data_IF_221887199589
#
_entry.id   IF_221887199589
#
_cell.length_a   1.000
_cell.length_b   1.000
_cell.length_c   1.000
_cell.angle_alpha   90.00
_cell.angle_beta   90.00
_cell.angle_gamma   90.00
#
_symmetry.space_group_name_H-M   'P 1'
#
loop_
_entity.id
_entity.type
_entity.pdbx_description
1 polymer ?
#
# COMPACT_ATOMS: atom_id res chain seq x y z
N UNK A 1 28.85 -5.08 9.43
CA UNK A 1 28.96 -3.50 9.47
C UNK A 1 28.00 -2.76 10.80
N UNK A 2 28.85 -1.78 11.42
CA UNK A 2 28.38 -1.36 12.75
C UNK A 2 26.97 -0.03 12.63
N UNK A 3 26.06 0.01 12.99
CA UNK A 3 25.14 1.12 13.04
C UNK A 3 24.89 1.36 14.06
N UNK A 4 24.64 2.49 14.61
CA UNK A 4 24.43 3.43 15.72
C UNK A 4 22.57 3.75 15.57
N UNK A 5 22.20 3.60 17.00
CA UNK A 5 20.69 3.93 16.65
C UNK A 5 20.65 4.69 18.05
N UNK A 6 20.12 5.77 17.41
CA UNK A 6 19.48 6.70 18.20
C UNK A 6 18.00 7.34 18.21
N UNK A 7 17.98 7.47 19.70
CA UNK A 7 16.61 8.06 20.03
C UNK A 7 16.52 8.30 21.70
N UNK A 8 15.37 8.81 21.84
CA UNK A 8 14.58 9.02 23.40
C UNK A 8 13.83 7.63 23.91
N UNK A 9 14.26 7.29 24.75
CA UNK A 9 14.06 6.10 25.26
C UNK A 9 12.48 5.88 25.46
N UNK A 10 11.83 6.58 26.47
CA UNK A 10 10.40 6.13 27.10
C UNK A 10 9.25 6.26 26.08
N UNK A 11 9.48 6.89 25.32
CA UNK A 11 8.18 7.60 24.14
C UNK A 11 8.49 7.09 23.29
N UNK A 12 9.57 6.14 22.47
CA UNK A 12 9.72 5.42 21.33
C UNK A 12 10.29 4.31 21.50
N UNK A 13 9.90 3.19 22.51
CA UNK A 13 10.64 2.39 23.09
C UNK A 13 10.15 1.44 22.27
N UNK A 14 8.87 1.09 21.55
CA UNK A 14 8.30 0.03 20.63
C UNK A 14 8.98 0.38 19.73
N UNK A 15 9.11 1.62 19.09
CA UNK A 15 9.94 1.87 17.53
C UNK A 15 11.19 0.98 17.60
N UNK A 16 12.17 1.85 18.70
CA UNK A 16 13.48 0.84 18.97
C UNK A 16 13.07 -0.12 18.85
N UNK A 17 12.56 -1.01 19.39
CA UNK A 17 12.32 -2.53 19.55
C UNK A 17 11.84 -2.74 18.24
N UNK A 18 11.62 -2.42 17.36
CA UNK A 18 10.91 -2.64 15.94
C UNK A 18 12.05 -2.48 15.14
N UNK A 19 13.39 -1.26 15.38
CA UNK A 19 14.18 -1.09 14.46
C UNK A 19 14.79 -2.29 14.72
N UNK A 20 15.33 -2.60 16.18
CA UNK A 20 16.77 -3.74 16.31
C UNK A 20 16.18 -4.79 16.12
N UNK A 21 14.92 -5.13 15.57
CA UNK A 21 14.16 -6.67 15.62
C UNK A 21 14.49 -7.10 14.02
N UNK A 22 14.20 -5.76 13.20
CA UNK A 22 14.44 -5.72 11.75
C UNK A 22 15.79 -5.75 11.30
N UNK A 23 16.64 -4.98 12.12
CA UNK A 23 18.20 -5.33 12.10
C UNK A 23 18.96 -6.58 12.27
N UNK A 24 18.03 -7.19 12.95
CA UNK A 24 18.98 -8.25 13.81
C UNK A 24 19.29 -9.14 12.43
N UNK A 25 20.66 -9.74 12.83
CA UNK A 25 21.03 -10.74 12.16
C UNK A 25 21.88 -10.19 10.54
N UNK A 26 21.51 -8.94 10.19
CA UNK A 26 22.67 -8.21 9.37
C UNK A 26 23.33 -6.88 9.84
N UNK A 27 23.09 -6.35 10.95
CA UNK A 27 24.17 -5.07 11.38
C UNK A 27 24.24 -5.62 12.80
N UNK A 28 25.21 -5.05 12.97
CA UNK A 28 25.68 -4.89 14.78
C UNK A 28 25.16 -3.60 15.20
N UNK A 29 23.84 -4.01 15.92
CA UNK A 29 23.12 -2.48 16.97
C UNK A 29 24.35 -1.50 17.56
N UNK A 30 24.23 -0.97 17.52
CA UNK A 30 25.36 0.13 18.75
C UNK A 30 24.46 1.06 18.98
N UNK A 31 24.44 0.87 20.63
CA UNK A 31 23.36 2.06 21.28
C UNK A 31 24.59 1.98 23.13
N UNK A 32 24.24 2.94 23.36
CA UNK A 32 24.93 3.73 24.63
C UNK A 32 23.69 3.39 25.67
N UNK A 33 23.38 2.69 26.08
CA UNK A 33 23.22 2.03 27.41
C UNK A 33 23.39 1.31 28.63
N UNK A 34 24.26 0.72 28.16
CA UNK A 34 25.29 -0.04 29.26
C UNK A 34 25.74 0.80 30.48
N UNK A 35 26.42 0.33 31.67
CA UNK A 35 27.17 1.09 32.27
C UNK A 35 29.02 1.08 31.89
N UNK A 36 29.30 2.73 31.57
CA UNK A 36 30.13 3.33 31.14
C UNK A 36 31.05 4.13 32.07
N UNK A 37 32.55 3.91 32.84
CA UNK A 37 32.65 4.91 33.86
C UNK A 37 33.14 6.56 33.20
N UNK A 38 32.78 6.44 31.40
CA UNK A 38 33.06 8.07 30.78
C UNK A 38 31.82 9.13 31.19
N UNK A 39 31.97 9.92 31.26
CA UNK A 39 30.33 10.71 30.78
C UNK A 39 29.68 10.75 29.68
N UNK A 40 28.69 10.41 30.18
CA UNK A 40 27.47 9.84 29.15
C UNK A 40 27.58 10.47 27.82
N UNK A 41 27.96 11.42 27.48
CA UNK A 41 27.84 12.81 26.47
C UNK A 41 29.23 11.54 25.61
N UNK A 42 30.34 12.04 26.43
CA UNK A 42 31.45 11.22 25.50
C UNK A 42 31.23 9.89 24.96
N UNK A 43 30.66 9.10 26.06
CA UNK A 43 30.76 7.84 25.44
C UNK A 43 30.30 7.70 23.99
N UNK A 44 28.55 8.10 24.80
CA UNK A 44 27.64 8.26 23.12
C UNK A 44 28.78 8.87 22.11
N UNK A 45 29.39 9.84 22.05
CA UNK A 45 30.02 10.12 20.89
C UNK A 45 31.41 9.20 19.92
N UNK A 46 31.53 9.02 21.05
CA UNK A 46 32.84 7.59 20.92
C UNK A 46 32.11 6.49 19.97
N UNK A 47 30.96 6.19 21.04
CA UNK A 47 30.51 4.56 20.20
C UNK A 47 29.99 4.88 18.44
N UNK A 48 29.52 6.62 18.44
CA UNK A 48 28.98 6.75 16.86
C UNK A 48 29.79 6.35 16.18
N UNK A 49 30.91 6.92 16.15
CA UNK A 49 32.56 6.92 16.12
C UNK A 49 33.12 5.99 15.44
N UNK A 50 32.35 4.63 16.05
CA UNK A 50 33.02 3.22 15.65
C UNK A 50 31.74 2.97 14.49
N UNK A 51 30.65 3.12 13.86
CA UNK A 51 29.82 3.25 13.48
C UNK A 51 30.11 3.62 12.10
N UNK A 52 29.40 2.88 10.79
CA UNK A 52 29.36 3.29 9.23
C UNK A 52 28.26 3.98 8.99
N UNK A 53 26.99 3.57 10.07
CA UNK A 53 26.00 3.71 10.02
C UNK A 53 25.13 4.74 10.85
N UNK A 54 23.63 5.82 10.64
CA UNK A 54 23.54 5.94 11.67
C UNK A 54 21.79 6.31 11.74
N UNK A 55 21.22 5.55 12.37
CA UNK A 55 19.64 5.48 12.70
C UNK A 55 19.20 6.87 13.92
N UNK A 56 18.48 8.01 13.76
CA UNK A 56 18.21 8.59 14.47
C UNK A 56 16.76 8.81 14.34
N UNK A 57 15.65 7.83 15.59
CA UNK A 57 14.40 8.30 15.41
C UNK A 57 13.75 9.48 16.64
N UNK A 58 13.24 10.22 16.02
CA UNK A 58 12.80 11.60 16.40
C UNK A 58 11.24 12.01 17.19
N UNK A 59 11.08 11.75 18.58
CA UNK A 59 9.24 12.17 19.11
C UNK A 59 8.88 13.34 18.96
N UNK A 60 8.71 13.59 20.31
CA UNK A 60 8.43 15.46 20.48
C UNK A 60 8.60 14.95 21.69
N UNK A 61 9.88 14.31 22.51
CA UNK A 61 10.86 14.78 23.50
C UNK A 61 12.15 14.99 23.02
N UNK A 62 12.65 16.02 23.58
CA UNK A 62 13.97 16.87 23.06
C UNK A 62 15.41 15.55 23.78
N UNK A 63 15.35 15.43 25.03
CA UNK A 63 15.19 13.77 25.39
C UNK A 63 16.69 14.86 26.77
N UNK A 64 17.59 13.92 26.86
CA UNK A 64 18.43 14.36 28.36
C UNK A 64 19.43 15.37 27.78
N UNK A 65 19.36 16.27 28.99
CA UNK A 65 20.52 17.43 28.34
C UNK A 65 21.72 17.12 29.25
N UNK A 66 23.14 16.85 28.83
CA UNK A 66 23.94 16.05 30.24
C UNK A 66 24.35 18.09 30.84
N UNK A 67 25.12 17.68 32.17
CA UNK A 67 25.86 19.26 32.55
C UNK A 67 26.62 19.33 31.80
N UNK A 68 26.05 21.10 31.52
CA UNK A 68 28.02 22.18 30.73
C UNK A 68 27.69 21.28 28.98
N UNK A 69 26.62 21.01 28.53
CA UNK A 69 25.88 20.69 27.13
C UNK A 69 24.84 21.48 26.70
N UNK A 70 24.96 22.09 25.74
CA UNK A 70 23.89 22.90 25.47
C UNK A 70 23.03 22.29 24.35
N UNK A 71 22.68 21.19 24.12
CA UNK A 71 21.77 20.22 23.49
C UNK A 71 21.86 19.26 24.31
N UNK A 72 21.03 18.08 23.71
CA UNK A 72 20.43 16.63 24.14
C UNK A 72 21.37 15.53 23.64
N UNK A 73 21.52 14.81 24.41
CA UNK A 73 21.81 13.41 23.54
C UNK A 73 21.68 13.35 22.33
N UNK A 74 20.49 12.53 22.02
CA UNK A 74 20.28 12.78 20.52
C UNK A 74 20.48 13.46 19.64
N UNK A 75 20.61 14.83 19.91
CA UNK A 75 21.44 15.68 19.05
C UNK A 75 22.37 15.84 18.97
N UNK A 76 23.37 15.45 20.02
CA UNK A 76 24.67 15.70 20.58
C UNK A 76 25.32 14.02 19.31
N UNK A 77 24.53 13.26 19.53
CA UNK A 77 25.19 12.33 18.81
C UNK A 77 24.49 12.03 17.55
N UNK A 78 23.48 12.86 16.65
CA UNK A 78 23.46 13.34 15.60
C UNK A 78 24.51 14.01 14.89
N UNK A 79 24.74 15.32 15.49
CA UNK A 79 25.77 16.17 15.02
C UNK A 79 26.95 15.24 14.64
N UNK A 80 27.73 14.63 15.98
CA UNK A 80 28.50 13.67 15.73
C UNK A 80 28.71 12.72 15.00
N UNK A 81 27.52 11.52 14.07
CA UNK A 81 27.79 11.09 13.20
C UNK A 81 27.71 11.89 12.06
N UNK A 82 27.45 13.36 11.73
CA UNK A 82 27.47 14.50 10.51
C UNK A 82 28.64 14.52 10.63
N UNK A 83 29.32 15.06 11.56
CA UNK A 83 30.82 15.32 11.75
C UNK A 83 31.86 14.45 11.16
N UNK A 84 31.60 12.98 11.13
CA UNK A 84 32.22 11.59 11.26
C UNK A 84 32.24 11.30 9.83
N UNK A 85 30.89 11.72 9.12
CA UNK A 85 30.54 11.34 7.83
C UNK A 85 29.83 9.98 7.61
N UNK A 86 28.77 9.43 8.65
CA UNK A 86 28.37 8.50 8.74
C UNK A 86 27.20 8.39 7.54
N UNK A 87 27.01 7.59 6.96
CA UNK A 87 25.65 7.81 6.05
C UNK A 87 24.41 7.75 7.83
N UNK A 88 23.75 8.84 7.65
CA UNK A 88 22.60 9.13 8.26
C UNK A 88 21.51 9.21 7.81
N UNK A 89 20.27 8.25 8.45
CA UNK A 89 19.25 8.07 8.29
C UNK A 89 18.00 9.02 9.51
N UNK A 90 17.54 9.78 9.40
CA UNK A 90 16.54 10.10 10.49
C UNK A 90 15.47 9.84 10.03
N UNK A 91 14.46 9.83 11.26
CA UNK A 91 12.97 9.16 10.91
C UNK A 91 12.01 9.83 12.19
N UNK A 92 11.25 10.62 11.68
CA UNK A 92 10.89 11.57 12.73
C UNK A 92 9.21 11.30 12.82
N UNK A 93 8.92 10.90 13.74
CA UNK A 93 7.49 10.66 14.16
C UNK A 93 6.56 12.18 13.72
N UNK A 94 5.38 11.62 13.49
CA UNK A 94 4.43 12.68 12.95
C UNK A 94 3.72 12.57 14.53
N UNK A 95 3.22 14.38 14.14
CA UNK A 95 2.53 14.73 15.48
C UNK A 95 1.33 13.88 16.11
N UNK A 96 0.46 14.24 15.09
CA UNK A 96 -1.01 13.54 15.37
C UNK A 96 -0.85 11.92 15.91
N UNK A 97 0.75 11.52 15.53
CA UNK A 97 0.77 9.74 15.89
C UNK A 97 1.12 9.48 17.13
N UNK A 98 1.68 10.56 18.05
CA UNK A 98 2.65 10.63 18.83
C UNK A 98 1.02 10.94 20.61
N UNK A 99 0.97 10.27 21.34
CA UNK A 99 0.06 10.59 22.19
C UNK A 99 0.80 11.53 23.12
N UNK A 100 -0.42 12.59 23.38
CA UNK A 100 0.11 13.19 24.44
C UNK A 100 1.08 13.71 25.39
N UNK A 101 0.64 12.35 26.07
CA UNK A 101 1.36 12.10 27.40
C UNK A 101 3.18 11.72 26.93
N UNK A 102 3.37 11.39 25.97
CA UNK A 102 4.71 11.36 24.89
C UNK A 102 5.39 12.63 24.65
N UNK A 103 4.95 13.86 25.50
CA UNK A 103 5.21 14.86 24.73
C UNK A 103 6.05 15.86 25.62
N UNK A 104 7.48 16.58 25.72
CA UNK A 104 7.70 17.23 26.54
C UNK A 104 6.45 18.60 26.61
N UNK A 105 5.96 18.75 25.78
CA UNK A 105 4.54 19.68 26.41
C UNK A 105 3.54 19.20 27.65
N UNK A 106 3.50 18.04 27.92
CA UNK A 106 3.01 17.01 28.87
C UNK A 106 4.04 16.81 29.89
N UNK A 107 4.89 16.03 29.82
CA UNK A 107 6.12 15.72 30.48
C UNK A 107 7.05 16.75 31.75
N UNK A 108 6.97 18.00 30.78
CA UNK A 108 7.34 18.96 31.23
C UNK A 108 8.86 19.15 31.66
N UNK A 109 9.86 18.53 31.01
CA UNK A 109 11.40 17.93 31.17
C UNK A 109 11.97 18.51 30.67
N UNK A 110 11.74 19.26 29.69
CA UNK A 110 12.39 20.37 28.45
C UNK A 110 11.36 21.13 28.02
N UNK A 111 11.47 22.48 27.38
CA UNK A 111 11.36 23.60 26.75
C UNK A 111 10.87 22.86 25.33
N UNK A 112 8.93 22.73 25.17
CA UNK A 112 8.80 22.27 23.53
C UNK A 112 9.48 23.05 22.58
N UNK A 113 9.82 24.22 22.86
CA UNK A 113 10.85 25.02 22.06
C UNK A 113 12.03 24.29 21.30
N UNK A 114 12.28 23.46 22.24
CA UNK A 114 13.66 23.10 21.44
C UNK A 114 13.36 21.64 20.86
N UNK A 115 12.78 20.76 20.98
CA UNK A 115 12.05 19.49 20.19
C UNK A 115 11.58 19.98 18.86
N UNK A 116 11.01 21.76 19.05
CA UNK A 116 10.05 21.84 17.84
C UNK A 116 11.47 22.46 16.84
N UNK A 117 12.51 23.08 17.69
CA UNK A 117 13.74 23.47 16.79
C UNK A 117 14.47 22.40 15.90
N UNK A 118 14.80 21.46 16.56
CA UNK A 118 15.60 20.17 16.42
C UNK A 118 15.08 19.44 15.38
N UNK A 119 13.36 19.48 15.06
CA UNK A 119 12.77 19.07 14.43
C UNK A 119 12.87 19.97 13.18
N UNK A 120 12.56 20.93 12.96
CA UNK A 120 12.33 21.93 12.28
C UNK A 120 14.06 22.05 11.21
N UNK A 121 14.98 21.68 12.15
CA UNK A 121 16.42 21.51 11.58
C UNK A 121 16.64 20.29 10.86
N UNK A 122 15.77 19.39 11.16
CA UNK A 122 15.93 18.48 10.74
C UNK A 122 15.05 17.98 9.20
N UNK A 123 13.87 18.96 9.43
CA UNK A 123 13.36 19.13 7.89
C UNK A 123 13.47 20.05 7.19
N UNK A 124 14.81 20.61 7.53
CA UNK A 124 15.23 22.39 6.87
C UNK A 124 15.49 22.31 5.05
N UNK A 125 15.80 21.03 5.02
CA UNK A 125 16.61 20.53 3.45
C UNK A 125 17.66 21.14 2.97
N UNK A 126 18.80 21.58 4.30
CA UNK A 126 19.82 22.26 4.33
C UNK A 126 20.62 21.06 3.12
N UNK A 127 22.16 21.34 2.96
CA UNK A 127 22.50 20.35 2.14
C UNK A 127 23.45 19.53 2.75
N UNK A 128 24.16 19.95 4.18
CA UNK A 128 24.26 19.43 5.27
C UNK A 128 23.74 18.33 6.11
N UNK A 129 22.26 18.59 5.97
CA UNK A 129 21.34 17.39 6.18
C UNK A 129 20.35 16.74 5.89
N UNK A 130 20.69 15.14 6.39
CA UNK A 130 19.51 14.11 5.51
C UNK A 130 18.46 14.23 5.46
N UNK A 131 17.57 14.37 4.81
CA UNK A 131 16.61 14.73 4.48
C UNK A 131 15.13 13.17 5.56
N UNK A 132 14.65 14.26 6.60
CA UNK A 132 14.34 13.38 7.38
C UNK A 132 13.18 12.74 6.79
N UNK A 133 12.66 11.29 7.08
CA UNK A 133 11.70 10.64 6.68
C UNK A 133 10.79 10.54 7.62
N UNK A 134 9.26 10.92 7.33
CA UNK A 134 8.05 10.98 8.32
C UNK A 134 8.24 9.51 8.79
N UNK A 135 6.99 9.07 9.68
CA UNK A 135 6.58 8.26 10.23
C UNK A 135 5.38 7.62 11.61
N UNK A 136 4.12 6.90 11.21
CA UNK A 136 3.24 6.70 12.24
C UNK A 136 2.73 5.88 13.14
N UNK A 137 3.92 4.70 12.94
CA UNK A 137 3.71 3.56 13.79
C UNK A 137 5.10 2.84 13.40
N UNK A 138 5.35 1.99 14.56
CA UNK A 138 6.04 0.81 14.55
C UNK A 138 6.86 0.14 13.27
N UNK A 139 5.54 -0.24 12.68
CA UNK A 139 6.03 -0.84 11.51
C UNK A 139 5.93 -0.67 10.06
N UNK A 140 5.47 0.56 10.05
CA UNK A 140 5.79 1.67 8.86
C UNK A 140 7.67 1.89 9.17
N UNK A 141 7.95 2.40 10.39
CA UNK A 141 9.29 2.58 11.04
C UNK A 141 10.00 1.73 10.67
N UNK A 142 9.97 0.35 10.48
CA UNK A 142 10.44 -0.72 10.12
C UNK A 142 10.75 -0.86 8.37
N UNK A 143 9.45 -0.90 8.04
CA UNK A 143 9.84 -0.55 6.54
C UNK A 143 10.59 0.46 5.91
N UNK A 144 10.60 1.73 6.22
CA UNK A 144 11.19 2.76 5.73
C UNK A 144 12.54 3.19 6.14
N UNK A 145 13.36 2.23 7.42
CA UNK A 145 14.28 1.72 7.70
C UNK A 145 14.94 0.59 7.11
N UNK A 146 14.41 -0.41 6.57
CA UNK A 146 14.61 -1.55 5.57
C UNK A 146 15.06 -0.84 4.12
N UNK A 147 14.42 -0.02 3.95
CA UNK A 147 14.11 0.71 2.23
C UNK A 147 15.27 1.86 2.45
N UNK A 148 15.63 2.55 3.50
CA UNK A 148 16.82 3.24 3.52
C UNK A 148 17.97 3.00 3.15
N UNK A 149 18.04 1.59 4.23
CA UNK A 149 19.32 0.12 4.27
C UNK A 149 19.70 -0.09 2.34
N UNK A 150 18.75 -0.60 2.40
CA UNK A 150 18.61 -1.28 0.76
C UNK A 150 19.39 -0.08 -0.40
N UNK A 151 18.64 1.12 -0.53
CA UNK A 151 19.07 2.37 -1.35
C UNK A 151 20.60 2.76 -1.59
N UNK A 152 21.66 1.91 -0.39
CA UNK A 152 22.78 2.31 0.11
C UNK A 152 23.49 1.56 -1.19
N UNK A 153 24.49 2.43 -2.95
CA UNK A 153 24.92 1.50 -3.63
C UNK A 153 25.92 0.67 -2.23
N UNK A 154 26.44 -0.79 -2.47
CA UNK A 154 26.78 -1.65 -1.47
C UNK A 154 28.65 -0.92 -2.00
N UNK A 155 28.88 -0.65 -0.97
CA UNK A 155 30.23 -0.67 -0.68
C UNK A 155 30.95 -2.22 -1.26
N UNK A 156 31.77 -2.17 -2.65
CA UNK A 156 32.57 -3.79 -2.80
C UNK A 156 33.03 -3.45 -4.07
N UNK A 157 34.07 -3.65 -3.97
CA UNK A 157 35.22 -4.13 -5.07
C UNK A 157 35.45 -2.48 -5.92
N UNK A 158 36.48 -2.15 -5.75
CA UNK A 158 37.63 -1.43 -6.67
C UNK A 158 37.97 -2.09 -7.47
N UNK A 159 38.64 -2.27 -8.53
CA UNK A 159 39.21 -2.96 -9.77
C UNK A 159 39.36 -2.52 -10.91
N UNK A 160 40.47 -2.09 -11.74
CA UNK A 160 40.61 -0.92 -12.61
C UNK A 160 39.95 -0.92 -14.21
N UNK A 161 39.60 0.05 -14.72
CA UNK A 161 39.16 0.09 -16.37
C UNK A 161 40.24 -0.41 -17.25
N UNK A 162 39.72 -0.58 -18.43
CA UNK A 162 40.05 -0.06 -20.04
C UNK A 162 38.55 0.38 -20.82
N UNK A 163 38.89 1.37 -21.42
CA UNK A 163 38.31 1.89 -22.71
C UNK A 163 36.79 1.05 -23.50
N UNK A 164 36.09 1.62 -23.21
CA UNK A 164 36.19 2.32 -24.87
C UNK A 164 35.69 1.48 -26.01
N UNK A 165 34.28 0.56 -26.15
CA UNK A 165 33.65 1.06 -27.26
C UNK A 165 31.99 0.79 -27.13
N UNK A 166 31.36 1.84 -27.79
CA UNK A 166 30.21 1.12 -28.14
C UNK A 166 29.75 -0.35 -29.32
N UNK A 167 29.12 -1.71 -28.56
CA UNK A 167 28.31 -2.14 -29.36
C UNK A 167 26.65 -1.57 -29.25
N UNK A 168 26.05 -1.13 -29.96
CA UNK A 168 24.57 -1.41 -30.35
C UNK A 168 23.75 -3.03 -29.40
N UNK A 169 23.13 -2.17 -28.67
CA UNK A 169 22.61 -3.26 -27.48
C UNK A 169 21.41 -4.40 -28.50
N UNK A 170 21.84 -5.68 -28.07
CA UNK A 170 20.65 -6.64 -28.72
C UNK A 170 19.14 -6.70 -28.32
N UNK A 171 18.48 -6.24 -29.19
CA UNK A 171 17.43 -6.54 -28.38
C UNK A 171 17.01 -7.85 -27.54
N UNK A 172 16.83 -7.95 -26.81
CA UNK A 172 16.08 -9.04 -26.02
C UNK A 172 14.77 -9.00 -26.43
N UNK A 173 14.22 -9.81 -26.80
CA UNK A 173 12.62 -10.61 -26.75
C UNK A 173 12.35 -10.19 -25.05
N UNK A 174 11.27 -8.73 -25.17
CA UNK A 174 10.40 -8.75 -23.97
C UNK A 174 9.86 -9.35 -23.97
N UNK A 175 9.23 -9.98 -23.31
CA UNK A 175 8.15 -10.45 -21.97
C UNK A 175 6.87 -9.27 -22.38
N UNK A 176 5.45 -9.46 -22.56
CA UNK A 176 4.44 -8.41 -22.63
C UNK A 176 4.31 -8.10 -21.32
N UNK A 177 4.48 -6.68 -21.51
CA UNK A 177 4.43 -5.99 -19.97
C UNK A 177 3.40 -6.33 -18.67
N UNK A 178 3.70 -6.37 -18.07
CA UNK A 178 3.00 -7.41 -16.71
C UNK A 178 1.21 -6.37 -16.53
N UNK A 179 0.56 -7.15 -16.47
CA UNK A 179 -1.21 -6.32 -15.98
C UNK A 179 -0.97 -5.86 -14.14
N UNK A 180 -2.00 -4.99 -14.33
CA UNK A 180 -1.65 -4.14 -12.90
C UNK A 180 -1.83 -5.58 -12.13
N UNK A 181 -2.49 -6.24 -12.45
CA UNK A 181 -3.32 -7.27 -11.35
C UNK A 181 -1.74 -8.62 -11.46
N UNK A 182 -1.06 -8.41 -12.64
CA UNK A 182 0.05 -9.33 -12.17
C UNK A 182 1.07 -8.97 -11.38
N UNK A 183 1.44 -7.71 -11.23
CA UNK A 183 2.28 -6.52 -10.63
C UNK A 183 1.44 -6.87 -9.41
N UNK A 184 0.37 -6.47 -8.58
CA UNK A 184 -0.15 -6.82 -7.37
C UNK A 184 0.18 -8.49 -6.93
N UNK A 185 -0.01 -9.45 -8.18
CA UNK A 185 0.29 -10.76 -7.68
C UNK A 185 1.86 -10.55 -7.08
N UNK A 186 2.50 -10.62 -8.37
CA UNK A 186 4.31 -10.37 -7.94
C UNK A 186 4.52 -9.77 -6.77
N UNK A 187 4.75 -8.69 -6.39
CA UNK A 187 4.84 -7.78 -5.88
C UNK A 187 4.24 -8.21 -4.21
N UNK A 188 3.00 -9.05 -4.00
CA UNK A 188 2.73 -9.99 -3.20
C UNK A 188 3.14 -11.02 -2.37
N UNK A 189 3.48 -11.76 -3.84
CA UNK A 189 4.65 -13.34 -3.61
C UNK A 189 6.12 -12.84 -3.11
N UNK A 190 6.50 -11.91 -3.42
CA UNK A 190 8.14 -11.17 -3.63
C UNK A 190 7.92 -10.88 -1.88
N UNK A 191 6.97 -10.06 -1.31
CA UNK A 191 6.52 -9.49 0.18
C UNK A 191 6.25 -10.94 0.93
N UNK A 192 5.77 -11.69 0.71
CA UNK A 192 4.65 -12.53 1.31
C UNK A 192 5.36 -14.13 2.04
N UNK A 193 6.37 -14.11 0.88
CA UNK A 193 7.13 -15.64 0.46
C UNK A 193 8.17 -16.52 1.49
N UNK A 194 8.68 -15.41 2.57
CA UNK A 194 8.64 -16.42 3.52
C UNK A 194 7.26 -16.99 4.32
N UNK A 195 6.63 -15.92 4.56
CA UNK A 195 5.45 -17.27 5.20
C UNK A 195 4.40 -18.06 4.26
N UNK A 196 4.70 -17.47 3.27
CA UNK A 196 3.49 -18.71 1.97
C UNK A 196 4.58 -20.09 1.82
N UNK A 197 6.00 -20.01 1.81
CA UNK A 197 6.57 -21.12 1.65
C UNK A 197 6.91 -21.96 2.98
N UNK A 198 6.40 -21.73 3.81
CA UNK A 198 6.13 -22.37 5.65
C UNK A 198 4.96 -22.84 5.64
N UNK A 199 3.20 -22.39 5.20
CA UNK A 199 2.25 -22.50 5.41
C UNK A 199 1.67 -24.03 4.48
N UNK A 200 1.82 -25.28 4.93
CA UNK A 200 1.30 -26.27 4.66
C UNK A 200 -0.12 -26.16 3.73
N UNK A 201 -0.83 -25.27 4.12
CA UNK A 201 -2.14 -24.74 3.15
C UNK A 201 -1.81 -24.40 2.02
N UNK A 202 -0.64 -23.53 1.84
CA UNK A 202 -0.43 -22.70 0.65
C UNK A 202 0.52 -23.48 -0.36
N UNK A 203 1.24 -24.34 0.36
CA UNK A 203 2.56 -25.29 -0.21
C UNK A 203 1.90 -26.40 -0.73
N UNK A 204 0.54 -27.09 -0.68
CA UNK A 204 -0.17 -28.22 -0.44
C UNK A 204 -1.31 -27.82 -1.41
N UNK A 205 -1.64 -26.73 -1.84
CA UNK A 205 -3.20 -25.88 -2.55
C UNK A 205 -3.09 -26.89 -3.32
N UNK A 206 -4.02 -27.55 -4.00
CA UNK A 206 -4.08 -27.99 -5.22
C UNK A 206 -3.92 -27.36 -6.21
N UNK A 207 -3.67 -25.49 -6.43
CA UNK A 207 -4.18 -24.52 -6.96
C UNK A 207 -2.41 -24.82 -7.64
N UNK A 208 -1.37 -25.26 -6.55
CA UNK A 208 -0.43 -25.33 -7.24
C UNK A 208 0.22 -26.58 -7.15
N UNK A 209 -0.30 -27.41 -7.75
CA UNK A 209 0.03 -28.71 -8.59
C UNK A 209 0.58 -28.95 -9.90
N UNK A 210 1.69 -29.18 -10.19
CA UNK A 210 2.32 -28.80 -11.19
C UNK A 210 3.83 -28.09 -10.83
N UNK A 211 4.08 -27.51 -10.20
CA UNK A 211 5.23 -26.68 -9.10
C UNK A 211 5.84 -27.68 -8.90
N UNK A 212 7.41 -27.45 -9.00
CA UNK A 212 8.28 -28.61 -8.30
C UNK A 212 7.91 -28.72 -6.64
N UNK A 213 8.60 -29.69 -6.07
CA UNK A 213 8.42 -29.66 -4.22
C UNK A 213 8.97 -28.76 -3.76
N UNK A 214 9.89 -28.02 -4.39
CA UNK A 214 10.31 -26.52 -3.56
C UNK A 214 9.70 -25.28 -4.27
N UNK A 215 8.00 -24.83 -4.33
CA UNK A 215 7.71 -23.55 -5.19
C UNK A 215 8.88 -22.38 -4.96
N UNK A 216 8.61 -21.64 -5.97
CA UNK A 216 9.41 -20.13 -5.68
C UNK A 216 8.09 -19.12 -6.07
N UNK A 217 8.79 -17.67 -5.83
CA UNK A 217 7.52 -17.01 -6.09
C UNK A 217 7.79 -16.82 -7.97
N UNK A 218 8.30 -16.94 -8.73
CA UNK A 218 8.47 -16.86 -9.98
C UNK A 218 7.93 -18.32 -10.58
N UNK A 219 7.62 -19.21 -10.24
CA UNK A 219 7.43 -20.77 -10.63
C UNK A 219 5.59 -20.20 -10.29
N UNK A 220 5.05 -19.84 -8.86
CA UNK A 220 3.91 -19.54 -8.28
C UNK A 220 3.42 -18.36 -9.75
N UNK A 221 3.96 -17.59 -9.88
CA UNK A 221 3.59 -16.59 -10.97
C UNK A 221 3.36 -16.93 -12.46
N UNK A 222 4.23 -17.41 -13.06
CA UNK A 222 4.73 -18.23 -14.06
C UNK A 222 2.89 -19.24 -14.46
N UNK A 223 3.03 -20.26 -13.03
CA UNK A 223 1.81 -20.84 -13.02
C UNK A 223 0.27 -20.30 -13.25
N UNK A 224 0.91 -18.95 -12.63
CA UNK A 224 -0.90 -18.12 -12.51
C UNK A 224 -1.01 -17.59 -13.51
N UNK A 225 -0.08 -16.93 -14.46
CA UNK A 225 -0.17 -16.72 -16.20
C UNK A 225 -0.27 -17.74 -17.52
N UNK A 226 0.44 -18.94 -16.81
CA UNK A 226 0.18 -19.86 -18.38
C UNK A 226 -0.58 -21.24 -18.21
N UNK A 227 -1.17 -21.40 -16.53
CA UNK A 227 -1.95 -22.65 -16.22
C UNK A 227 -3.42 -22.80 -16.89
N UNK A 228 -3.75 -23.73 -17.26
CA UNK A 228 -5.49 -23.69 -17.74
C UNK A 228 -6.33 -22.93 -16.64
N UNK A 229 -6.68 -21.90 -17.29
CA UNK A 229 -7.55 -21.23 -16.57
C UNK A 229 -9.09 -21.91 -14.82
N UNK A 230 -9.58 -22.51 -16.19
CA UNK A 230 -10.91 -23.22 -15.36
C UNK A 230 -9.62 -24.19 -14.29
N UNK A 231 -8.93 -24.61 -14.59
CA UNK A 231 -8.33 -25.70 -13.60
C UNK A 231 -7.81 -24.69 -12.28
N UNK A 232 -7.29 -23.26 -12.63
CA UNK A 232 -6.84 -22.28 -11.24
C UNK A 232 -8.37 -21.91 -10.71
N UNK A 233 -9.23 -21.58 -11.73
CA UNK A 233 -10.87 -21.09 -10.87
C UNK A 233 -11.19 -22.31 -9.98
N UNK A 234 -11.41 -23.62 -10.56
CA UNK A 234 -11.81 -25.01 -9.69
C UNK A 234 -11.22 -25.06 -8.45
N UNK A 235 -9.92 -25.08 -8.67
CA UNK A 235 -8.89 -25.05 -7.72
C UNK A 235 -8.84 -24.20 -6.48
N UNK A 236 -9.33 -22.91 -6.83
CA UNK A 236 -9.54 -21.76 -6.01
C UNK A 236 -10.89 -22.13 -5.04
N UNK A 237 -12.29 -22.08 -5.52
CA UNK A 237 -13.05 -22.32 -5.51
C UNK A 237 -13.20 -23.67 -4.46
N UNK A 238 -12.34 -24.88 -4.77
CA UNK A 238 -12.67 -26.00 -3.59
C UNK A 238 -11.37 -25.18 -2.49
N UNK A 239 -10.79 -24.72 -2.80
CA UNK A 239 -9.98 -24.20 -2.03
C UNK A 239 -10.64 -23.69 -0.19
N UNK A 240 -11.66 -22.78 -0.76
CA UNK A 240 -12.31 -21.58 -0.06
C UNK A 240 -13.42 -22.85 0.43
N UNK A 241 -13.90 -23.18 -0.73
CA UNK A 241 -14.67 -24.39 0.37
C UNK A 241 -14.47 -25.60 1.09
N UNK A 242 -13.27 -25.94 1.21
CA UNK A 242 -12.62 -27.04 2.27
C UNK A 242 -12.40 -26.27 3.21
N UNK A 243 -12.08 -24.72 3.43
CA UNK A 243 -12.04 -24.40 4.42
C UNK A 243 -13.33 -23.91 5.50
N UNK A 244 -14.25 -23.58 4.38
CA UNK A 244 -16.09 -22.79 5.06
C UNK A 244 -15.77 -21.66 4.64
N UNK A 245 -16.94 -21.24 4.46
CA UNK A 245 -17.22 -19.44 4.12
C UNK A 245 -17.12 -18.60 5.18
N UNK A 246 -16.73 -18.53 5.94
CA UNK A 246 -16.21 -17.43 7.11
C UNK A 246 -14.64 -17.48 7.54
N UNK A 247 -13.96 -18.83 7.42
CA UNK A 247 -12.33 -19.05 7.30
C UNK A 247 -11.24 -17.88 6.84
N UNK A 248 -11.65 -16.73 6.03
CA UNK A 248 -10.49 -15.26 5.85
C UNK A 248 -11.21 -14.58 6.09
N UNK A 249 -12.29 -14.39 6.86
CA UNK A 249 -12.62 -13.46 7.77
C UNK A 249 -11.56 -13.23 9.48
N UNK A 250 -12.22 -14.93 9.88
CA UNK A 250 -11.79 -15.05 11.21
C UNK A 250 -10.43 -16.12 11.20
N UNK A 251 -9.31 -15.56 9.97
CA UNK A 251 -8.27 -16.28 9.72
C UNK A 251 -7.17 -16.00 10.43
N UNK A 252 -6.46 -16.31 10.99
CA UNK A 252 -4.82 -16.33 11.27
C UNK A 252 -4.16 -15.17 10.57
N UNK A 253 -3.32 -14.17 11.03
CA UNK A 253 -2.80 -13.85 9.63
C UNK A 253 -1.75 -14.19 9.10
N UNK A 254 -1.14 -15.59 9.05
CA UNK A 254 -0.74 -16.05 8.35
C UNK A 254 -1.40 -16.68 7.38
N UNK A 255 -3.17 -17.34 7.65
CA UNK A 255 -3.83 -17.77 6.92
C UNK A 255 -4.39 -16.70 6.30
N UNK A 256 -4.31 -15.22 6.44
CA UNK A 256 -5.34 -14.48 5.80
C UNK A 256 -4.35 -13.93 4.38
N UNK A 257 -2.88 -14.58 5.06
CA UNK A 257 -1.66 -14.36 3.77
C UNK A 257 -1.68 -15.16 2.86
N UNK A 258 -2.24 -16.58 3.37
CA UNK A 258 -2.64 -17.66 2.10
C UNK A 258 -3.66 -17.40 1.01
N UNK A 259 -4.75 -16.53 1.84
CA UNK A 259 -5.90 -16.70 1.46
C UNK A 259 -5.61 -15.25 0.13
N UNK A 260 -4.97 -14.29 0.30
CA UNK A 260 -4.90 -13.18 -0.64
C UNK A 260 -3.44 -13.32 -1.77
N UNK A 261 -3.20 -14.54 -1.02
CA UNK A 261 -2.49 -15.15 -2.46
C UNK A 261 -2.98 -15.50 -3.47
N UNK A 262 -4.16 -16.54 -2.65
CA UNK A 262 -4.73 -17.29 -3.82
C UNK A 262 -6.02 -16.47 -4.69
N UNK A 263 -6.20 -15.90 -4.09
CA UNK A 263 -7.33 -14.91 -4.74
C UNK A 263 -6.69 -13.94 -5.57
N UNK A 264 -4.98 -13.51 -5.23
CA UNK A 264 -4.55 -12.79 -6.44
C UNK A 264 -4.46 -13.88 -7.51
N UNK A 265 -3.97 -14.97 -7.65
CA UNK A 265 -3.67 -15.85 -8.41
C UNK A 265 -4.85 -16.21 -9.32
N UNK A 266 -6.60 -16.40 -8.42
CA UNK A 266 -7.55 -16.30 -9.43
C UNK A 266 -7.67 -15.45 -10.45
N UNK A 267 -7.57 -13.42 -9.69
CA UNK A 267 -7.72 -12.78 -10.59
C UNK A 267 -6.46 -12.76 -11.77
N UNK A 268 -5.62 -13.15 -11.43
CA UNK A 268 -4.89 -13.39 -12.60
C UNK A 268 -5.24 -14.42 -13.49
N UNK A 269 -5.93 -15.42 -12.94
CA UNK A 269 -6.13 -16.12 -14.29
C UNK A 269 -7.59 -15.98 -14.37
N UNK A 270 -8.46 -15.03 -13.78
CA UNK A 270 -9.82 -14.44 -14.76
C UNK A 270 -9.55 -13.18 -15.30
N UNK A 271 -8.52 -12.26 -15.62
CA UNK A 271 -8.33 -11.43 -16.45
C UNK A 271 -7.96 -12.23 -18.08
N UNK A 272 -7.44 -13.11 -17.82
CA UNK A 272 -7.12 -13.69 -19.28
C UNK A 272 -8.45 -14.19 -20.03
N UNK A 273 -9.24 -14.50 -19.23
CA UNK A 273 -10.91 -14.63 -20.22
C UNK A 273 -11.41 -13.12 -20.76
N UNK A 274 -10.59 -12.10 -20.37
CA UNK A 274 -11.49 -10.88 -21.04
C UNK A 274 -9.92 -10.58 -22.03
N UNK A 275 -9.28 -10.92 -21.89
CA UNK A 275 -7.74 -10.20 -22.69
C UNK A 275 -7.72 -9.98 -24.26
N UNK A 276 -8.21 -11.57 -24.44
CA UNK A 276 -8.71 -11.41 -26.19
C UNK A 276 -10.05 -10.44 -26.15
N UNK A 277 -11.31 -10.74 -25.84
CA UNK A 277 -12.31 -10.01 -26.18
C UNK A 277 -12.22 -8.04 -26.17
N UNK A 278 -11.28 -7.92 -24.85
CA UNK A 278 -10.99 -6.38 -24.59
C UNK A 278 -10.50 -5.72 -25.22
N UNK A 279 -9.44 -6.58 -26.07
CA UNK A 279 -7.91 -5.79 -27.09
C UNK A 279 -8.86 -5.74 -28.23
N UNK A 280 -10.08 -6.75 -28.66
CA UNK A 280 -10.76 -6.94 -29.63
C UNK A 280 -12.17 -5.38 -29.75
N UNK A 281 -12.54 -5.08 -28.53
CA UNK A 281 -13.28 -3.75 -28.76
C UNK A 281 -12.82 -2.61 -28.10
N UNK A 282 -11.31 -2.69 -27.68
CA UNK A 282 -10.67 -1.90 -27.67
C UNK A 282 -10.59 -0.41 -28.52
N UNK A 283 -10.78 -0.68 -29.91
CA UNK A 283 -10.76 -0.09 -30.97
C UNK A 283 -12.29 0.84 -31.03
N UNK A 284 -13.36 0.33 -30.47
CA UNK A 284 -14.43 0.25 -31.14
C UNK A 284 -15.49 1.12 -30.03
N UNK A 285 -14.98 0.66 -28.09
CA UNK A 285 -15.40 1.20 -27.07
C UNK A 285 -14.59 2.14 -26.98
N UNK A 286 -15.17 3.45 -26.45
CA UNK A 286 -14.20 4.31 -25.28
C UNK A 286 -14.38 3.83 -23.90
N UNK A 287 -13.57 4.57 -22.74
CA UNK A 287 -13.43 4.09 -21.74
C UNK A 287 -14.51 4.18 -20.82
N UNK A 288 -15.30 5.87 -21.23
CA UNK A 288 -16.62 5.53 -20.77
C UNK A 288 -17.28 4.99 -20.31
N UNK A 289 -17.43 3.67 -21.24
CA UNK A 289 -18.75 3.20 -21.89
C UNK A 289 -18.73 2.21 -20.72
N UNK A 290 -20.30 1.74 -20.89
CA UNK A 290 -20.55 0.69 -19.43
C UNK A 290 -19.72 -0.56 -19.79
N UNK A 291 -19.34 -1.18 -18.66
CA UNK A 291 -19.36 -2.67 -18.71
C UNK A 291 -20.38 -3.34 -18.93
N UNK A 292 -20.01 -4.71 -20.41
CA UNK A 292 -20.96 -5.54 -20.69
C UNK A 292 -21.60 -6.52 -19.63
N UNK A 293 -20.67 -6.92 -18.76
CA UNK A 293 -21.32 -7.51 -17.43
C UNK A 293 -21.89 -6.65 -16.49
N UNK A 294 -23.00 -7.60 -16.31
CA UNK A 294 -24.31 -6.89 -15.20
C UNK A 294 -23.93 -7.07 -13.49
N UNK A 295 -23.17 -8.26 -13.68
CA UNK A 295 -22.77 -8.91 -12.38
C UNK A 295 -21.59 -7.73 -11.90
N UNK A 296 -21.57 -7.54 -10.55
CA UNK A 296 -21.10 -6.38 -10.21
C UNK A 296 -19.23 -7.20 -9.85
N UNK A 297 -19.27 -8.30 -9.94
CA UNK A 297 -17.34 -8.51 -9.42
C UNK A 297 -17.26 -8.48 -10.75
N UNK A 298 -17.79 -9.73 -11.93
CA UNK A 298 -17.55 -9.78 -13.57
C UNK A 298 -16.76 -8.63 -14.15
N UNK A 299 -18.23 -7.02 -13.75
CA UNK A 299 -18.02 -6.16 -14.47
C UNK A 299 -16.87 -5.77 -14.06
N UNK A 300 -16.04 -5.53 -12.76
CA UNK A 300 -15.37 -4.71 -11.92
C UNK A 300 -14.17 -5.58 -12.57
N UNK A 301 -14.09 -6.92 -12.57
CA UNK A 301 -13.15 -7.77 -13.32
C UNK A 301 -12.73 -7.40 -15.14
N UNK A 302 -13.68 -7.17 -15.73
CA UNK A 302 -13.34 -6.52 -16.70
C UNK A 302 -13.04 -5.11 -16.85
N UNK A 303 -13.51 -4.70 -15.95
CA UNK A 303 -13.49 -3.13 -16.01
C UNK A 303 -11.66 -2.75 -15.11
N UNK A 304 -11.13 -3.64 -14.33
CA UNK A 304 -9.64 -3.93 -14.45
C UNK A 304 -8.71 -4.45 -15.72
N UNK A 305 -9.07 -5.17 -16.60
CA UNK A 305 -8.58 -5.88 -17.39
C UNK A 305 -8.67 -4.28 -18.57
N UNK A 306 -9.92 -3.80 -19.04
CA UNK A 306 -9.43 -3.05 -19.81
C UNK A 306 -9.36 -1.36 -19.71
N UNK A 307 -9.33 -0.86 -18.29
CA UNK A 307 -9.01 0.00 -18.23
C UNK A 307 -7.87 0.04 -17.52
N UNK A 308 -7.19 -1.05 -17.06
CA UNK A 308 -5.47 -1.31 -16.83
C UNK A 308 -5.54 -0.96 -15.13
N UNK A 309 -6.05 -1.67 -14.25
CA UNK A 309 -5.81 -1.29 -12.80
C UNK A 309 -6.12 -2.49 -11.79
N UNK A 310 -5.33 -2.66 -10.48
CA UNK A 310 -5.02 -3.88 -9.73
C UNK A 310 -6.29 -3.92 -8.90
N UNK A 311 -6.60 -4.68 -8.33
CA UNK A 311 -7.85 -5.19 -7.47
C UNK A 311 -7.56 -6.27 -6.05
N UNK A 312 -7.62 -5.37 -5.01
CA UNK A 312 -7.51 -5.91 -3.92
C UNK A 312 -8.71 -5.96 -2.98
N UNK A 313 -8.25 -7.38 -2.62
CA UNK A 313 -9.44 -7.87 -1.75
C UNK A 313 -9.08 -7.84 -0.93
N UNK A 314 -9.46 -7.59 0.39
CA UNK A 314 -10.00 -8.23 2.04
C UNK A 314 -10.91 -8.82 2.32
N UNK A 315 -10.72 -10.02 3.41
CA UNK A 315 -11.58 -10.78 3.74
C UNK A 315 -13.37 -10.43 4.14
N UNK A 316 -13.86 -11.23 3.32
CA UNK A 316 -15.16 -10.62 3.97
C UNK A 316 -15.50 -9.40 3.11
N UNK A 317 -15.68 -8.89 2.11
CA UNK A 317 -15.86 -7.65 1.48
C UNK A 317 -16.38 -8.50 0.22
N UNK A 318 -17.04 -7.82 -0.27
CA UNK A 318 -18.17 -8.31 -1.69
C UNK A 318 -17.27 -7.55 -2.80
N UNK A 319 -17.13 -6.65 -2.18
CA UNK A 319 -16.00 -5.22 -3.43
C UNK A 319 -14.41 -5.41 -3.00
N UNK A 320 -13.89 -4.91 -4.28
CA UNK A 320 -12.40 -4.54 -3.79
C UNK A 320 -12.06 -3.52 -3.13
N UNK A 321 -11.73 -3.42 -2.06
CA UNK A 321 -11.14 -2.26 -1.28
C UNK A 321 -10.37 -0.71 -1.77
N UNK A 322 -9.91 -1.15 -3.25
CA UNK A 322 -9.74 -0.39 -4.19
C UNK A 322 -10.58 0.28 -5.14
N UNK A 323 -11.75 -0.56 -4.82
CA UNK A 323 -13.08 0.18 -5.89
C UNK A 323 -14.10 0.68 -4.93
N UNK A 324 -14.72 1.93 -5.50
CA UNK A 324 -15.43 2.59 -4.67
C UNK A 324 -17.17 3.32 -5.37
N UNK A 325 -18.11 2.87 -4.81
CA UNK A 325 -19.55 2.70 -5.65
C UNK A 325 -19.61 4.37 -5.36
N UNK A 326 -19.41 5.38 -6.52
CA UNK A 326 -19.93 6.83 -6.38
C UNK A 326 -21.54 6.84 -6.71
N UNK A 327 -22.08 7.34 -5.42
CA UNK A 327 -23.79 7.09 -5.51
C UNK A 327 -23.97 8.75 -5.67
N UNK A 328 -24.11 9.42 -7.12
CA UNK A 328 -24.78 10.07 -6.92
C UNK A 328 -26.24 10.74 -6.54
N UNK A 329 -26.42 11.37 -5.66
CA UNK A 329 -27.70 12.05 -4.96
C UNK A 329 -28.71 12.71 -6.30
N UNK A 330 -30.09 12.63 -5.74
CA UNK A 330 -31.01 13.20 -6.64
C UNK A 330 -30.94 14.93 -6.10
N UNK A 331 -30.27 16.03 -7.15
CA UNK A 331 -30.33 17.17 -6.45
C UNK A 331 -31.34 17.77 -6.03
N UNK A 332 -31.33 18.81 -5.09
CA UNK A 332 -32.56 19.37 -3.91
C UNK A 332 -33.07 20.14 -4.56
N UNK A 333 -34.72 20.60 -5.35
CA UNK A 333 -34.80 21.49 -5.86
C UNK A 333 -34.97 23.11 -5.23
N UNK A 334 -33.66 23.87 -6.03
CA UNK A 334 -33.70 25.08 -5.26
C UNK A 334 -32.42 25.38 -4.12
N UNK A 335 -31.80 24.45 -4.44
CA UNK A 335 -30.33 24.79 -3.99
C UNK A 335 -29.34 24.80 -5.00
N UNK A 336 -28.75 26.71 -5.12
CA UNK A 336 -27.57 26.87 -5.84
C UNK A 336 -26.29 26.09 -5.12
N UNK A 337 -25.58 25.26 -6.83
CA UNK A 337 -24.12 24.55 -6.56
C UNK A 337 -24.58 23.35 -6.50
N UNK A 338 -25.49 22.42 -6.16
CA UNK A 338 -26.03 21.39 -6.40
C UNK A 338 -26.09 20.41 -7.75
N UNK A 339 -25.32 20.91 -8.44
CA UNK A 339 -25.28 20.66 -9.58
C UNK A 339 -24.27 19.88 -10.32
N UNK A 340 -23.72 18.92 -10.44
CA UNK A 340 -22.67 18.35 -12.22
C UNK A 340 -21.57 17.84 -11.19
N UNK A 341 -20.46 18.32 -11.07
CA UNK A 341 -19.19 18.29 -10.90
C UNK A 341 -18.71 18.51 -9.50
N UNK A 342 -19.66 19.43 -8.56
CA UNK A 342 -19.32 19.27 -6.87
C UNK A 342 -19.90 18.63 -6.41
N UNK A 343 -21.23 18.06 -6.90
CA UNK A 343 -22.35 16.56 -5.92
C UNK A 343 -21.28 15.63 -5.97
N UNK A 344 -20.21 15.20 -7.34
CA UNK A 344 -19.33 14.21 -7.81
C UNK A 344 -18.29 13.89 -6.73
N UNK A 345 -17.85 15.53 -6.06
CA UNK A 345 -16.81 15.67 -5.05
C UNK A 345 -16.92 15.02 -4.05
N UNK A 346 -18.55 15.64 -3.64
CA UNK A 346 -18.96 15.62 -2.20
C UNK A 346 -19.27 13.59 -2.07
N UNK A 347 -19.52 13.43 -3.30
CA UNK A 347 -19.71 11.80 -2.99
C UNK A 347 -18.32 10.83 -3.29
N UNK A 348 -17.26 11.55 -3.71
CA UNK A 348 -16.44 10.61 -3.59
C UNK A 348 -15.29 10.74 -2.55
N UNK A 349 -15.90 11.73 -1.86
CA UNK A 349 -15.56 12.29 -0.08
C UNK A 349 -16.27 11.73 0.53
N UNK A 350 -17.60 11.35 0.27
CA UNK A 350 -18.70 10.57 1.67
C UNK A 350 -18.13 8.99 1.04
N UNK A 351 -17.87 8.53 0.15
CA UNK A 351 -17.46 7.08 -0.30
C UNK A 351 -16.04 6.81 0.02
N UNK A 352 -15.02 8.16 0.50
CA UNK A 352 -14.17 7.78 0.51
C UNK A 352 -14.33 7.81 2.55
N UNK A 353 -14.89 8.71 3.27
CA UNK A 353 -14.90 8.85 4.91
C UNK A 353 -15.57 8.00 4.97
N UNK A 354 -16.57 7.22 4.32
CA UNK A 354 -17.10 6.17 5.20
C UNK A 354 -15.85 4.74 5.34
N UNK A 355 -15.07 4.99 4.93
CA UNK A 355 -13.84 3.64 5.46
C UNK A 355 -12.92 4.56 6.22
N UNK A 356 -12.77 6.04 6.19
CA UNK A 356 -11.67 6.47 7.11
C UNK A 356 -12.05 7.41 7.93
N UNK A 357 -12.11 7.58 9.06
CA UNK A 357 -12.51 9.04 9.98
C UNK A 357 -13.13 9.39 9.57
N UNK A 358 -13.86 9.44 10.99
CA UNK A 358 -14.40 11.07 11.66
C UNK A 358 -14.35 12.32 10.87
N UNK A 359 -14.39 13.24 9.72
CA UNK A 359 -13.80 14.34 9.91
C UNK A 359 -15.36 15.31 9.42
N UNK A 360 -15.99 15.95 10.29
CA UNK A 360 -17.00 16.41 9.61
C UNK A 360 -16.63 17.51 9.01
N UNK A 361 -15.84 17.94 8.44
CA UNK A 361 -15.42 19.09 7.25
C UNK A 361 -15.09 18.75 5.34
N UNK A 362 -15.54 19.86 5.20
CA UNK A 362 -15.53 20.50 3.60
C UNK A 362 -13.60 20.25 3.23
N UNK A 363 -13.21 19.48 3.51
CA UNK A 363 -11.55 19.76 2.53
C UNK A 363 -10.99 20.18 1.68
N UNK A 364 -9.76 20.73 1.32
CA UNK A 364 -9.84 21.16 -0.10
C UNK A 364 -9.24 20.06 -1.48
N UNK A 365 -9.27 20.32 -2.16
CA UNK A 365 -8.86 19.78 -2.76
C UNK A 365 -7.68 19.05 -2.96
N UNK A 366 -6.72 20.00 -2.59
CA UNK A 366 -5.45 19.19 -2.51
C UNK A 366 -5.06 18.21 -1.31
N UNK A 367 -6.02 18.46 -0.17
CA UNK A 367 -6.05 17.62 0.75
C UNK A 367 -6.83 16.34 0.47
N UNK A 368 -7.25 16.10 -0.40
CA UNK A 368 -8.05 15.06 -0.56
C UNK A 368 -7.36 14.28 -1.80
N UNK A 369 -6.47 14.93 -2.54
CA UNK A 369 -5.28 14.20 -3.62
C UNK A 369 -4.47 13.69 -2.65
N UNK A 370 -3.85 14.56 -1.98
CA UNK A 370 -2.82 13.94 -0.53
C UNK A 370 -3.32 11.92 0.10
N UNK A 371 -4.83 12.61 0.33
CA UNK A 371 -5.39 10.85 1.24
C UNK A 371 -5.35 10.02 0.18
N UNK A 372 -6.20 10.56 -1.47
CA UNK A 372 -6.07 9.55 -2.28
C UNK A 372 -5.20 8.73 -2.42
N UNK A 373 -3.74 9.68 -2.91
CA UNK A 373 -1.92 8.96 -2.87
C UNK A 373 -2.14 8.05 -2.06
N UNK A 374 -2.28 8.49 -0.28
CA UNK A 374 -1.90 7.53 0.71
C UNK A 374 -2.72 6.19 0.56
N UNK A 375 -4.06 5.83 -0.06
CA UNK A 375 -4.96 4.96 0.05
C UNK A 375 -4.83 4.01 -1.24
N UNK A 376 -3.76 5.31 -2.03
CA UNK A 376 -3.09 4.34 -3.20
C UNK A 376 -1.96 3.83 -2.88
N UNK A 377 -1.27 3.85 -2.09
CA UNK A 377 -0.04 3.95 -1.55
C UNK A 377 0.14 2.77 -0.61
N UNK A 378 -1.10 2.47 0.22
CA UNK A 378 -1.55 1.62 0.84
C UNK A 378 -1.93 0.65 0.59
N UNK A 379 -2.97 0.40 -0.64
CA UNK A 379 -3.25 0.05 -1.34
C UNK A 379 -2.35 -1.11 -2.61
N UNK A 380 -1.42 -0.84 -2.59
CA UNK A 380 -0.45 -0.69 -3.88
C UNK A 380 -1.13 -0.57 -5.48
N UNK A 381 -1.83 -0.14 -5.85
CA UNK A 381 -2.94 0.01 -6.95
C UNK A 381 -3.83 1.08 -6.45
N UNK A 382 -4.24 1.67 -8.09
CA UNK A 382 -4.64 3.15 -8.31
C UNK A 382 -6.25 3.17 -7.54
N UNK A 383 -6.77 4.23 -7.22
CA UNK A 383 -8.11 3.96 -6.77
C UNK A 383 -8.86 3.88 -7.50
N UNK A 384 -10.30 3.19 -7.79
CA UNK A 384 -11.09 3.36 -9.04
C UNK A 384 -12.59 3.92 -8.53
N UNK A 385 -13.00 4.60 -8.80
CA UNK A 385 -14.71 5.34 -8.53
C UNK A 385 -15.52 4.02 -9.83
N UNK A 386 -17.01 3.31 -9.07
CA UNK A 386 -17.52 2.76 -10.14
C UNK A 386 -19.24 3.53 -10.35
N UNK A 387 -19.91 3.55 -10.87
CA UNK A 387 -21.00 4.44 -11.68
C UNK A 387 -22.07 3.59 -11.81
N UNK A 388 -23.53 3.66 -11.81
CA UNK A 388 -24.10 3.26 -12.90
C UNK A 388 -24.17 4.42 -13.89
N UNK A 389 -24.48 3.29 -15.28
CA UNK A 389 -24.50 4.45 -16.51
C UNK A 389 -26.07 4.60 -16.50
N UNK A 390 -27.08 5.22 -15.42
CA UNK A 390 -28.22 5.39 -15.47
C UNK A 390 -28.49 6.97 -14.75
N UNK A 391 -29.71 7.35 -15.36
CA UNK A 391 -30.14 9.02 -15.03
C UNK A 391 -28.93 9.59 -15.93
N UNK A 392 -28.46 10.91 -14.79
CA UNK A 392 -27.46 11.79 -15.58
C UNK A 392 -26.32 11.31 -16.08
N UNK A 393 -26.11 9.86 -15.93
CA UNK A 393 -24.42 9.34 -16.34
C UNK A 393 -25.39 8.37 -17.95
N UNK A 394 -26.86 8.38 -18.57
CA UNK A 394 -27.20 8.04 -19.41
C UNK A 394 -26.59 7.75 -20.43
N UNK A 395 -26.08 9.56 -20.72
CA UNK A 395 -25.52 9.88 -21.78
C UNK A 395 -24.10 9.68 -21.57
N UNK A 396 -23.24 9.07 -22.86
CA UNK A 396 -22.09 9.06 -23.17
C UNK A 396 -21.38 10.36 -22.52
N UNK A 397 -21.59 11.42 -23.24
CA UNK A 397 -20.95 12.62 -23.02
C UNK A 397 -20.99 12.75 -21.43
N UNK A 398 -21.91 12.95 -20.89
CA UNK A 398 -21.91 12.64 -19.65
C UNK A 398 -20.89 12.15 -18.41
N UNK A 399 -20.76 10.80 -18.87
CA UNK A 399 -19.83 9.91 -18.79
C UNK A 399 -18.37 9.94 -19.05
N UNK A 400 -17.75 10.36 -19.83
CA UNK A 400 -16.86 11.55 -20.43
C UNK A 400 -16.22 12.54 -19.66
N UNK A 401 -17.22 13.75 -19.41
CA UNK A 401 -16.83 14.40 -18.23
C UNK A 401 -16.91 13.89 -17.23
N UNK A 402 -17.82 13.84 -16.05
CA UNK A 402 -17.06 12.85 -15.41
C UNK A 402 -15.82 12.33 -15.04
N UNK A 403 -15.69 11.08 -16.16
CA UNK A 403 -14.53 10.98 -15.75
C UNK A 403 -13.19 11.58 -16.31
N UNK A 404 -12.97 12.69 -17.15
CA UNK A 404 -12.60 13.49 -17.46
C UNK A 404 -11.93 14.44 -15.92
N UNK A 405 -12.77 14.86 -15.57
CA UNK A 405 -12.83 15.38 -14.05
C UNK A 405 -12.40 14.82 -12.74
N UNK A 406 -13.00 13.50 -12.61
CA UNK A 406 -12.22 12.91 -11.96
C UNK A 406 -10.64 12.58 -12.38
N UNK A 407 -10.12 11.65 -13.28
CA UNK A 407 -8.85 12.21 -13.97
C UNK A 407 -7.91 12.89 -13.51
N UNK A 408 -8.47 14.53 -14.07
CA UNK A 408 -7.69 15.27 -14.43
C UNK A 408 -7.46 16.17 -12.58
N UNK A 409 -8.90 16.20 -11.98
CA UNK A 409 -8.80 16.76 -10.78
C UNK A 409 -7.83 16.13 -9.47
N UNK A 410 -7.99 14.87 -9.86
CA UNK A 410 -7.93 13.56 -8.39
C UNK A 410 -6.82 12.44 -8.61
N UNK A 411 -6.49 12.54 -10.55
CA UNK A 411 -6.20 11.35 -10.45
C UNK A 411 -6.51 9.98 -10.70
N UNK A 412 -8.20 10.19 -9.89
CA UNK A 412 -8.98 8.92 -10.08
C UNK A 412 -9.32 8.32 -11.10
N UNK A 413 -9.29 7.06 -11.42
CA UNK A 413 -9.79 5.62 -12.14
C UNK A 413 -11.21 6.01 -12.07
N UNK A 414 -11.88 5.75 -13.06
CA UNK A 414 -13.48 5.73 -12.99
C UNK A 414 -14.32 4.32 -14.14
N UNK A 415 -14.83 3.53 -13.86
CA UNK A 415 -15.55 3.06 -14.51
C UNK A 415 -17.08 3.11 -14.51
N UNK A 416 -17.92 2.38 -15.42
CA UNK A 416 -19.73 2.40 -15.41
C UNK A 416 -20.02 1.03 -15.89
N UNK A 417 -21.39 0.85 -14.80
CA UNK A 417 -21.66 -0.92 -14.68
C UNK A 417 -22.88 -0.33 -15.26
N UNK A 418 -23.46 -1.70 -16.27
CA UNK A 418 -24.72 -1.00 -17.14
C UNK A 418 -25.92 -1.52 -16.38
N UNK A 419 -26.96 -0.39 -17.14
CA UNK A 419 -28.58 -1.02 -16.28
C UNK A 419 -29.08 -2.19 -16.21
N UNK A 420 -29.75 -2.87 -15.78
CA UNK A 420 -30.05 -4.38 -15.75
C UNK A 420 -31.02 -4.63 -16.44
N UNK A 421 -31.37 -3.67 -17.78
CA UNK A 421 -31.64 -4.27 -18.99
C UNK A 421 -31.18 -4.04 -20.33
N UNK A 422 -30.30 -4.94 -20.85
CA UNK A 422 -29.70 -5.10 -21.57
C UNK A 422 -28.58 -6.23 -22.34
N UNK A 423 -28.66 -6.46 -23.52
CA UNK A 423 -28.46 -8.07 -23.97
C UNK A 423 -26.83 -8.22 -23.85
N UNK A 424 -26.86 -9.30 -23.17
CA UNK A 424 -25.44 -9.92 -22.83
C UNK A 424 -24.90 -10.76 -24.22
N UNK A 425 -23.35 -10.42 -24.44
CA UNK A 425 -23.17 -11.71 -25.43
C UNK A 425 -22.99 -12.91 -24.47
N UNK A 426 -23.30 -14.24 -25.36
CA UNK A 426 -22.97 -15.60 -24.93
C UNK A 426 -22.30 -15.76 -24.15
N UNK A 427 -20.77 -15.32 -25.28
CA UNK A 427 -19.29 -15.75 -24.29
C UNK A 427 -19.64 -15.02 -23.01
N UNK A 428 -19.81 -14.31 -22.80
CA UNK A 428 -19.86 -13.41 -21.56
C UNK A 428 -20.04 -14.27 -20.10
N UNK A 429 -21.94 -14.64 -20.80
CA UNK A 429 -22.54 -15.49 -19.87
C UNK A 429 -21.85 -16.78 -19.18
N UNK A 430 -21.05 -17.56 -19.97
CA UNK A 430 -20.03 -18.51 -19.64
C UNK A 430 -19.29 -17.75 -18.72
N UNK A 431 -18.55 -17.30 -18.71
CA UNK A 431 -17.56 -16.50 -17.77
C UNK A 431 -18.09 -15.77 -16.76
N UNK A 432 -19.29 -15.03 -16.24
CA UNK A 432 -19.68 -14.87 -15.57
C UNK A 432 -20.66 -15.88 -14.71
N UNK A 433 -21.26 -16.49 -15.32
CA UNK A 433 -21.06 -18.24 -14.71
C UNK A 433 -19.84 -18.72 -13.69
N UNK A 434 -18.87 -18.86 -14.27
CA UNK A 434 -17.93 -19.58 -14.01
C UNK A 434 -16.90 -19.07 -12.63
N UNK A 435 -16.87 -17.05 -12.93
CA UNK A 435 -16.34 -16.13 -12.19
C UNK A 435 -17.18 -16.31 -10.71
N UNK A 436 -18.68 -16.35 -11.06
CA UNK A 436 -19.39 -16.14 -10.23
C UNK A 436 -19.48 -17.36 -9.26
N UNK A 437 -19.26 -18.73 -9.82
CA UNK A 437 -19.31 -19.83 -8.80
C UNK A 437 -17.86 -20.08 -7.94
N UNK A 438 -16.75 -19.44 -8.89
CA UNK A 438 -15.18 -19.60 -8.18
C UNK A 438 -15.22 -18.66 -6.69
N UNK A 439 -16.02 -17.18 -7.15
CA UNK A 439 -15.92 -16.30 -6.25
C UNK A 439 -17.10 -15.79 -4.85
N UNK A 440 -18.10 -16.87 -5.15
CA UNK A 440 -18.96 -16.58 -4.31
C UNK A 440 -18.77 -17.14 -3.12
N UNK A 441 -18.03 -18.14 -2.77
CA UNK A 441 -17.13 -18.81 -1.27
C UNK A 441 -16.38 -17.54 -0.85
N UNK A 442 -15.77 -16.83 -1.71
CA UNK A 442 -14.32 -16.14 -1.11
C UNK A 442 -15.45 -14.62 -0.56
N UNK A 443 -16.25 -14.36 -1.36
CA UNK A 443 -16.98 -12.79 -1.11
C UNK A 443 -18.09 -13.07 -0.46
N UNK A 444 -18.37 -11.89 0.79
CA UNK A 444 -19.66 -11.91 1.67
C UNK A 444 -20.08 -10.75 1.03
N UNK A 445 -21.58 -11.10 0.91
CA UNK A 445 -22.85 -9.89 0.67
C UNK A 445 -22.44 -9.41 2.19
N UNK A 446 -22.16 -8.06 2.56
CA UNK A 446 -22.40 -7.53 3.78
C UNK A 446 -24.02 -7.59 3.70
N UNK A 447 -24.50 -8.08 5.12
CA UNK A 447 -26.10 -7.87 5.21
C UNK A 447 -25.95 -5.99 5.72
N UNK A 448 -27.06 -5.53 4.95
CA UNK A 448 -27.19 -4.20 5.36
C UNK A 448 -27.24 -3.94 7.16
N UNK A 449 -26.78 -3.06 7.30
CA UNK A 449 -26.66 -3.02 8.56
C UNK A 449 -28.02 -2.69 8.95
N UNK A 450 -28.41 -2.58 10.32
CA UNK A 450 -30.00 -2.98 10.44
C UNK A 450 -30.40 -1.71 11.05
N UNK A 451 -31.36 -1.29 9.94
CA UNK A 451 -32.29 0.17 10.57
C UNK A 451 -32.60 -0.55 11.55
N UNK A 452 -32.30 0.20 12.88
CA UNK A 452 -33.05 0.50 13.81
C UNK A 452 -34.55 0.47 13.76
N UNK A 453 -35.56 -0.20 13.89
CA UNK A 453 -36.65 -0.09 13.79
C UNK A 453 -37.06 1.24 14.40
N UNK A 454 -37.66 2.73 14.31
CA UNK A 454 -38.09 3.83 14.58
C UNK A 454 -38.74 3.61 15.60
N UNK A 455 -38.12 3.73 16.48
CA UNK A 455 -39.42 4.50 17.84
C UNK A 455 -39.13 6.01 17.38
#
# INVERSE_FOLDING_TARGET
MRLYLSSTLSDLEEERRAVKEVLSGQYTVVESYEADPRPLWQSCVADVATCAIYIGIVGLRYGFVPPGQGRSITELEFDAALAAGLSCFVFVREVDAIPASRTDLYTNENDPALIKAFRARLSSGASAIPRAALFSSADDLKVKVLRALQRQPGQGAAGPGVDGSSPQAPQSDAAPPATELQKLLWNYLQQNWPTLRTQQSFTRARLLAGIAASPSPEAVFDLARTAPVERLLVATRRFFLDRGLRAWANSSPADGIVCSAIVRIALVAAERHFEAPCKAEAQARSDHDPMLSRDRLVATIEAATRLGFGLCFSPGRDEPDNVFPLVHPVPEPGVRDEEGLALSRSELWATIQRRSVDVDRKLSPGYLRELIRELEEDLGTALVVSSNATGRLASGERRAELQAYLRGDFGVRSFFRQPPNGALPDWLKTIESDLRETFEPILQPQSPPDRAPGT
#
